data_IF_782539970311
#
_entry.id   IF_782539970311
#
_cell.length_a   1.000
_cell.length_b   1.000
_cell.length_c   1.000
_cell.angle_alpha   90.00
_cell.angle_beta   90.00
_cell.angle_gamma   90.00
#
_symmetry.space_group_name_H-M   'P 1'
#
loop_
_entity.id
_entity.type
_entity.pdbx_description
1 polymer ?
#
# COMPACT_ATOMS: atom_id res chain seq x y z
N UNK A 1 -8.09 -4.31 -30.59
CA UNK A 1 -8.37 -3.51 -28.88
C UNK A 1 -8.48 -4.45 -28.17
N UNK A 2 -8.16 -5.73 -27.56
CA UNK A 2 -8.70 -6.24 -26.59
C UNK A 2 -7.19 -6.32 -25.78
N UNK A 3 -6.03 -6.27 -25.23
CA UNK A 3 -4.85 -6.63 -25.28
C UNK A 3 -4.30 -5.62 -24.28
N UNK A 4 -4.86 -4.28 -24.08
CA UNK A 4 -4.63 -3.91 -22.45
C UNK A 4 -5.23 -4.08 -21.11
N UNK A 5 -6.66 -5.01 -21.85
CA UNK A 5 -7.70 -5.56 -20.77
C UNK A 5 -6.68 -6.61 -20.52
N UNK A 6 -5.98 -7.50 -21.15
CA UNK A 6 -5.55 -8.59 -20.46
C UNK A 6 -4.34 -8.56 -19.79
N UNK A 7 -3.48 -7.21 -20.48
CA UNK A 7 -2.30 -7.11 -19.63
C UNK A 7 -3.03 -6.38 -18.11
N UNK A 8 -3.53 -5.47 -17.96
CA UNK A 8 -3.94 -4.89 -16.26
C UNK A 8 -4.88 -6.19 -16.09
N UNK A 9 -5.19 -7.41 -16.34
CA UNK A 9 -6.07 -8.28 -15.46
C UNK A 9 -4.87 -9.20 -15.01
N UNK A 10 -3.74 -9.22 -15.65
CA UNK A 10 -2.24 -9.82 -15.30
C UNK A 10 -1.74 -9.60 -14.64
N UNK A 11 -1.62 -8.09 -14.16
CA UNK A 11 -0.86 -7.13 -13.25
C UNK A 11 -1.72 -7.06 -11.92
N UNK A 12 -3.33 -7.56 -11.71
CA UNK A 12 -4.06 -7.18 -10.70
C UNK A 12 -3.64 -8.78 -9.92
N UNK A 13 -2.86 -8.49 -8.66
CA UNK A 13 -2.42 -10.08 -8.01
C UNK A 13 -3.84 -10.80 -7.37
N UNK A 14 -5.14 -10.28 -7.12
CA UNK A 14 -6.20 -10.63 -6.17
C UNK A 14 -7.13 -10.33 -7.13
N UNK A 15 -8.34 -11.88 -6.66
CA UNK A 15 -9.47 -11.72 -7.25
C UNK A 15 -10.14 -10.86 -7.11
N UNK A 16 -10.29 -10.26 -5.91
CA UNK A 16 -10.84 -8.99 -5.96
C UNK A 16 -10.86 -7.61 -6.42
N UNK A 17 -9.13 -7.74 -6.60
CA UNK A 17 -9.05 -6.64 -7.66
C UNK A 17 -9.42 -6.65 -9.01
N UNK A 18 -9.56 -8.25 -9.69
CA UNK A 18 -9.72 -8.23 -11.23
C UNK A 18 -11.01 -8.26 -10.86
N UNK A 19 -11.80 -8.81 -10.05
CA UNK A 19 -13.89 -8.59 -10.25
C UNK A 19 -13.93 -7.05 -10.47
N UNK A 20 -13.72 -6.01 -9.41
CA UNK A 20 -13.30 -4.97 -9.55
C UNK A 20 -13.06 -3.60 -11.03
N UNK A 21 -11.96 -4.52 -11.36
CA UNK A 21 -11.83 -4.22 -13.02
C UNK A 21 -12.80 -4.23 -13.68
N UNK A 22 -12.98 -5.86 -13.54
CA UNK A 22 -14.14 -6.36 -14.97
C UNK A 22 -15.46 -5.35 -14.08
N UNK A 23 -15.55 -5.26 -13.17
CA UNK A 23 -17.12 -4.30 -12.72
C UNK A 23 -17.16 -2.68 -13.40
N UNK A 24 -15.79 -2.14 -13.11
CA UNK A 24 -15.04 -1.06 -14.24
C UNK A 24 -15.45 -0.83 -15.93
N UNK A 25 -15.44 -2.15 -15.93
CA UNK A 25 -15.40 -1.77 -17.71
C UNK A 25 -16.79 -2.58 -17.84
N UNK A 26 -17.56 -2.79 -17.51
CA UNK A 26 -19.03 -3.61 -17.39
C UNK A 26 -19.65 -2.12 -17.46
N UNK A 27 -19.58 -1.37 -16.43
CA UNK A 27 -19.83 0.12 -16.43
C UNK A 27 -19.84 1.08 -16.84
N UNK A 28 -18.30 0.78 -18.02
CA UNK A 28 -17.67 2.17 -18.80
C UNK A 28 -18.37 1.66 -20.25
N UNK A 29 -18.45 0.54 -20.88
CA UNK A 29 -19.35 -0.15 -21.80
C UNK A 29 -20.52 -0.79 -21.51
N UNK A 30 -21.16 -0.27 -21.05
CA UNK A 30 -22.59 -0.77 -20.22
C UNK A 30 -24.10 -0.60 -21.48
N UNK A 31 -23.75 0.66 -22.09
CA UNK A 31 -24.63 0.71 -23.46
C UNK A 31 -24.47 0.12 -24.39
N UNK A 32 -22.93 -0.44 -24.68
CA UNK A 32 -22.89 -0.90 -25.65
C UNK A 32 -23.11 -2.54 -25.15
N UNK A 33 -23.21 -2.72 -24.46
CA UNK A 33 -23.50 -4.10 -23.82
C UNK A 33 -24.78 -4.40 -23.84
N UNK A 34 -26.06 -3.60 -23.44
CA UNK A 34 -27.39 -3.85 -23.23
C UNK A 34 -27.97 -2.45 -23.93
N UNK A 35 -27.69 -2.11 -24.76
CA UNK A 35 -28.42 -0.61 -25.43
C UNK A 35 -28.82 0.59 -24.48
N UNK A 36 -28.83 1.73 -25.17
CA UNK A 36 -28.75 2.87 -24.53
C UNK A 36 -29.93 2.84 -23.24
N UNK A 37 -31.21 2.43 -24.30
CA UNK A 37 -32.95 2.61 -23.31
C UNK A 37 -32.58 1.86 -22.14
N UNK A 38 -31.59 0.50 -22.27
CA UNK A 38 -31.90 -0.46 -21.30
C UNK A 38 -30.66 0.22 -19.88
N UNK A 39 -29.33 1.18 -20.48
CA UNK A 39 -28.65 1.75 -19.42
C UNK A 39 -28.75 2.79 -18.91
N UNK A 40 -29.45 3.41 -19.58
CA UNK A 40 -30.27 4.76 -18.58
C UNK A 40 -31.27 4.12 -17.74
N UNK A 41 -32.00 3.42 -17.62
CA UNK A 41 -32.71 2.62 -16.27
C UNK A 41 -31.84 1.68 -15.52
N UNK A 42 -30.46 1.00 -16.13
CA UNK A 42 -29.34 0.30 -15.13
C UNK A 42 -28.26 0.25 -14.87
N UNK A 43 -27.31 -0.33 -14.04
CA UNK A 43 -26.54 -0.17 -13.85
C UNK A 43 -25.29 -1.31 -13.40
N UNK A 44 -24.41 -1.71 -13.50
CA UNK A 44 -23.78 -2.53 -12.74
C UNK A 44 -23.26 -2.08 -11.49
N UNK A 45 -23.86 -2.86 -10.46
CA UNK A 45 -23.86 -2.39 -8.92
C UNK A 45 -22.10 -2.65 -8.43
N UNK A 46 -22.25 -3.91 -8.68
CA UNK A 46 -21.42 -5.16 -7.72
C UNK A 46 -20.72 -6.46 -8.67
N UNK A 47 -19.88 -6.66 -8.41
CA UNK A 47 -19.47 -8.09 -9.01
C UNK A 47 -18.53 -8.80 -7.59
N UNK A 48 -19.17 -10.17 -7.31
CA UNK A 48 -18.97 -10.69 -6.35
C UNK A 48 -19.11 -12.21 -6.52
N UNK A 49 -17.94 -13.35 -6.20
CA UNK A 49 -17.28 -14.52 -6.57
C UNK A 49 -18.47 -14.60 -8.11
N UNK A 50 -18.29 -14.22 -9.46
CA UNK A 50 -19.08 -14.19 -10.35
C UNK A 50 -20.67 -14.40 -10.45
N UNK A 51 -21.21 -13.54 -9.29
CA UNK A 51 -22.74 -13.19 -9.00
C UNK A 51 -22.29 -11.72 -9.58
N UNK A 52 -23.49 -10.76 -10.87
CA UNK A 52 -23.19 -9.78 -11.25
C UNK A 52 -24.58 -9.01 -10.04
N UNK A 53 -24.42 -8.22 -9.65
CA UNK A 53 -25.49 -7.35 -9.06
C UNK A 53 -26.10 -5.88 -10.04
N UNK A 54 -27.07 -5.85 -10.25
CA UNK A 54 -27.67 -4.61 -11.28
C UNK A 54 -28.40 -3.81 -10.55
N UNK A 55 -28.50 -2.57 -10.02
CA UNK A 55 -29.11 -1.91 -9.75
C UNK A 55 -30.53 -1.08 -10.74
N UNK A 56 -31.53 -0.95 -10.85
CA UNK A 56 -32.38 -0.65 -12.24
C UNK A 56 -33.27 0.71 -11.27
N UNK A 57 -33.75 1.80 -11.88
CA UNK A 57 -34.92 2.83 -11.44
C UNK A 57 -35.81 2.23 -10.79
N UNK A 58 -36.50 1.75 -11.27
CA UNK A 58 -37.86 1.28 -11.56
C UNK A 58 -37.77 -0.64 -11.12
N UNK A 59 -38.99 -0.60 -10.69
CA UNK A 59 -39.62 -2.31 -10.82
C UNK A 59 -39.58 -2.90 -12.33
N UNK A 60 -40.69 -1.94 -13.08
CA UNK A 60 -40.97 -2.71 -14.34
C UNK A 60 -39.64 -2.99 -15.34
N UNK A 61 -38.80 -2.65 -14.74
CA UNK A 61 -36.97 -2.94 -15.53
C UNK A 61 -36.70 -3.81 -15.33
N UNK A 62 -36.74 -4.13 -13.97
CA UNK A 62 -36.63 -5.35 -13.06
C UNK A 62 -36.96 -6.82 -13.81
N UNK A 63 -38.43 -6.47 -14.06
CA UNK A 63 -38.98 -7.74 -14.81
C UNK A 63 -38.54 -7.84 -16.11
N UNK A 64 -38.35 -6.32 -17.01
CA UNK A 64 -37.72 -6.90 -18.21
C UNK A 64 -36.47 -8.08 -18.25
N UNK A 65 -35.23 -7.21 -17.73
CA UNK A 65 -34.17 -7.96 -17.20
C UNK A 65 -34.22 -9.26 -16.77
N UNK A 66 -34.70 -9.75 -15.63
CA UNK A 66 -35.03 -11.43 -15.63
C UNK A 66 -35.57 -12.06 -17.10
N UNK A 67 -36.44 -11.50 -17.73
CA UNK A 67 -37.03 -12.02 -19.00
C UNK A 67 -36.02 -11.73 -19.89
N UNK A 68 -35.50 -11.24 -19.88
CA UNK A 68 -33.72 -11.11 -20.94
C UNK A 68 -32.80 -11.84 -20.09
N UNK A 69 -32.36 -12.70 -19.58
CA UNK A 69 -31.55 -12.91 -18.79
C UNK A 69 -30.43 -13.50 -18.55
N UNK A 70 -30.92 -14.93 -20.04
CA UNK A 70 -30.07 -15.29 -20.87
C UNK A 70 -29.71 -14.52 -22.16
N UNK A 71 -30.06 -13.70 -22.55
CA UNK A 71 -29.13 -13.41 -23.79
C UNK A 71 -28.45 -11.46 -22.87
N UNK A 72 -28.50 -11.33 -21.87
CA UNK A 72 -27.80 -10.49 -21.04
C UNK A 72 -26.19 -11.32 -20.60
N UNK A 73 -26.74 -12.27 -20.32
CA UNK A 73 -25.44 -13.38 -19.61
C UNK A 73 -24.44 -13.61 -20.77
N UNK A 74 -25.09 -14.01 -21.96
CA UNK A 74 -24.21 -14.28 -22.95
C UNK A 74 -23.49 -12.84 -23.81
N UNK A 75 -24.34 -11.54 -23.61
CA UNK A 75 -23.62 -10.49 -24.04
C UNK A 75 -22.91 -9.79 -23.19
N UNK A 76 -22.86 -9.67 -21.79
CA UNK A 76 -21.70 -9.79 -20.49
C UNK A 76 -20.84 -10.65 -21.29
N UNK A 77 -20.91 -11.98 -21.07
CA UNK A 77 -19.91 -13.13 -21.38
C UNK A 77 -18.74 -12.73 -22.90
N UNK A 78 -19.40 -11.89 -23.76
CA UNK A 78 -19.11 -11.56 -24.76
C UNK A 78 -18.16 -10.59 -24.84
N UNK A 79 -18.40 -9.44 -23.94
CA UNK A 79 -17.78 -8.23 -23.29
C UNK A 79 -16.65 -8.30 -22.50
N UNK A 80 -16.39 -9.46 -21.92
CA UNK A 80 -15.54 -9.71 -20.94
C UNK A 80 -14.08 -10.22 -21.45
N UNK A 81 -12.79 -9.60 -20.76
CA UNK A 81 -11.58 -10.25 -21.98
C UNK A 81 -11.25 -12.30 -21.44
N UNK A 82 -11.08 -12.36 -22.33
CA UNK A 82 -10.46 -13.77 -22.61
C UNK A 82 -8.95 -13.92 -22.96
N UNK A 83 -8.13 -15.03 -22.17
CA UNK A 83 -6.80 -15.21 -22.48
C UNK A 83 -7.18 -16.55 -22.90
N UNK A 84 -6.22 -17.01 -24.15
CA UNK A 84 -6.47 -18.28 -24.68
C UNK A 84 -7.51 -19.26 -24.76
N UNK A 85 -9.08 -18.38 -25.23
CA UNK A 85 -9.98 -19.03 -24.96
C UNK A 85 -11.02 -19.31 -23.65
N UNK A 86 -9.95 -18.82 -22.56
CA UNK A 86 -11.21 -18.95 -20.93
C UNK A 86 -10.93 -17.40 -20.89
N UNK A 87 -12.33 -17.25 -19.46
CA UNK A 87 -12.88 -16.42 -18.97
C UNK A 87 -11.70 -16.30 -18.13
N UNK A 88 -11.14 -14.63 -17.89
CA UNK A 88 -10.01 -14.46 -16.81
C UNK A 88 -11.36 -14.43 -15.59
N UNK A 89 -12.33 -13.82 -15.99
CA UNK A 89 -13.78 -14.36 -14.43
C UNK A 89 -14.85 -14.02 -15.18
N UNK A 90 -15.38 -14.83 -14.44
CA UNK A 90 -16.95 -15.56 -15.14
C UNK A 90 -17.76 -14.75 -13.96
N UNK A 91 -18.96 -14.20 -14.84
CA UNK A 91 -19.97 -13.91 -14.78
C UNK A 91 -21.10 -15.44 -14.72
N UNK A 92 -21.60 -16.00 -14.14
CA UNK A 92 -22.60 -17.08 -14.07
C UNK A 92 -24.22 -16.45 -13.51
N UNK A 93 -24.44 -15.74 -12.85
CA UNK A 93 -25.66 -15.11 -12.15
C UNK A 93 -25.84 -13.66 -12.43
N UNK A 94 -27.14 -13.13 -12.56
CA UNK A 94 -27.20 -11.88 -12.58
C UNK A 94 -28.26 -11.75 -11.42
N UNK A 95 -28.05 -10.79 -10.37
CA UNK A 95 -29.23 -10.68 -9.23
C UNK A 95 -29.35 -8.80 -9.70
N UNK A 96 -31.03 -9.01 -9.50
CA UNK A 96 -31.36 -7.51 -10.04
C UNK A 96 -31.88 -6.67 -9.19
N UNK A 97 -31.80 -5.66 -8.40
CA UNK A 97 -32.46 -4.87 -7.56
C UNK A 97 -32.46 -3.66 -8.11
N UNK A 98 -33.60 -2.86 -7.06
CA UNK A 98 -34.42 -1.56 -7.42
C UNK A 98 -33.13 -1.04 -6.13
N UNK A 99 -32.51 0.00 -6.80
CA UNK A 99 -31.58 1.05 -6.59
C UNK A 99 -31.51 2.45 -6.96
N UNK A 100 -30.36 3.01 -6.83
CA UNK A 100 -30.04 4.79 -7.01
C UNK A 100 -28.80 4.43 -8.33
N UNK A 101 -29.35 4.47 -9.22
CA UNK A 101 -27.70 4.82 -10.65
C UNK A 101 -26.64 6.08 -10.22
N UNK A 102 -25.47 5.07 -9.87
CA UNK A 102 -24.65 5.95 -9.37
C UNK A 102 -24.08 6.71 -10.99
N UNK A 103 -23.88 7.91 -10.74
CA UNK A 103 -23.04 8.54 -12.37
C UNK A 103 -21.93 8.64 -12.41
N UNK A 104 -21.17 7.70 -13.35
CA UNK A 104 -20.29 7.92 -13.56
C UNK A 104 -18.78 8.91 -13.18
N UNK A 105 -18.05 8.86 -12.13
CA UNK A 105 -17.28 9.76 -11.30
C UNK A 105 -16.07 10.13 -12.28
N UNK A 106 -16.92 11.90 -12.52
CA UNK A 106 -15.95 12.56 -13.61
C UNK A 106 -15.10 12.51 -13.36
N UNK A 107 -14.44 12.11 -14.79
CA UNK A 107 -12.73 12.73 -14.02
C UNK A 107 -12.64 14.18 -13.84
N UNK A 108 -11.87 14.49 -12.48
CA UNK A 108 -11.53 16.12 -12.26
C UNK A 108 -10.91 16.41 -12.49
N UNK A 109 -11.16 17.16 -14.13
CA UNK A 109 -10.44 17.62 -15.46
C UNK A 109 -9.58 19.28 -14.27
N UNK A 110 -10.44 19.86 -13.85
CA UNK A 110 -10.15 20.96 -13.23
C UNK A 110 -9.88 20.92 -11.74
N UNK A 111 -9.44 20.21 -11.06
CA UNK A 111 -9.03 20.31 -9.59
C UNK A 111 -7.75 20.55 -9.85
N UNK A 112 -7.32 22.04 -9.50
CA UNK A 112 -6.41 22.74 -9.59
C UNK A 112 -5.57 21.59 -8.55
N UNK A 113 -4.05 21.64 -8.81
CA UNK A 113 -3.16 21.33 -7.18
C UNK A 113 -3.66 22.00 -5.91
N UNK A 114 -3.53 21.46 -5.23
CA UNK A 114 -3.25 22.49 -3.38
C UNK A 114 -2.20 23.07 -4.02
N UNK A 115 -2.22 24.26 -4.07
CA UNK A 115 -1.45 25.21 -4.09
C UNK A 115 -1.07 26.41 -2.73
N UNK A 116 0.02 26.06 -1.88
CA UNK A 116 0.13 26.51 -0.21
C UNK A 116 0.29 28.23 -0.20
N UNK A 117 -0.65 28.54 0.31
CA UNK A 117 -0.35 30.57 0.33
C UNK A 117 1.01 30.68 0.85
N UNK A 118 1.96 31.02 0.05
CA UNK A 118 3.17 31.84 0.38
C UNK A 118 3.09 33.24 0.94
N UNK A 119 3.70 33.61 2.10
CA UNK A 119 3.63 34.32 2.85
C UNK A 119 5.08 35.53 1.84
N UNK A 120 4.70 36.58 1.81
CA UNK A 120 5.79 37.75 0.80
C UNK A 120 6.76 38.00 1.79
N UNK A 121 6.14 38.42 2.81
CA UNK A 121 6.48 39.28 4.18
C UNK A 121 7.81 38.39 4.80
N UNK A 122 6.97 37.12 5.12
CA UNK A 122 8.46 36.15 5.77
C UNK A 122 9.13 35.20 5.32
N UNK A 123 10.49 35.50 5.08
CA UNK A 123 11.04 34.79 4.70
C UNK A 123 11.94 33.50 5.35
N UNK A 124 12.82 32.40 4.98
CA UNK A 124 13.29 31.29 5.65
C UNK A 124 14.61 31.87 6.07
N UNK A 125 14.91 31.98 6.81
CA UNK A 125 15.91 32.52 7.73
C UNK A 125 17.63 31.81 7.40
N UNK A 126 17.17 31.08 6.59
CA UNK A 126 18.50 30.11 6.06
C UNK A 126 18.72 30.09 4.57
N UNK A 127 17.79 30.09 3.77
CA UNK A 127 18.00 30.40 2.55
C UNK A 127 17.03 31.29 1.55
N UNK A 128 16.65 32.19 2.32
CA UNK A 128 15.91 33.36 1.73
C UNK A 128 14.25 32.85 0.73
N UNK A 129 13.95 31.60 0.79
CA UNK A 129 12.61 31.18 0.25
C UNK A 129 11.56 31.17 1.15
N UNK A 130 10.52 32.25 0.43
CA UNK A 130 9.04 32.54 0.77
C UNK A 130 8.51 31.29 1.66
N UNK A 131 8.25 31.77 3.06
CA UNK A 131 7.91 30.24 3.92
C UNK A 131 6.13 30.38 3.76
N UNK A 132 5.31 29.08 4.10
CA UNK A 132 3.88 29.09 4.41
C UNK A 132 4.29 29.34 5.09
N UNK A 133 2.20 30.30 5.66
CA UNK A 133 1.66 30.37 6.46
C UNK A 133 2.22 29.65 7.59
N UNK A 134 2.60 30.17 8.78
CA UNK A 134 3.08 28.92 10.10
C UNK A 134 4.05 28.69 9.75
N UNK A 135 5.20 28.14 9.12
CA UNK A 135 6.06 28.16 9.25
C UNK A 135 7.42 28.98 9.90
N UNK A 136 8.45 28.04 10.38
CA UNK A 136 9.70 29.28 11.01
C UNK A 136 10.67 29.04 9.48
N UNK A 137 10.92 27.90 9.19
CA UNK A 137 11.98 27.77 8.08
C UNK A 137 10.87 26.49 7.15
N UNK A 138 12.05 26.79 5.97
CA UNK A 138 11.25 26.15 4.65
C UNK A 138 11.49 24.66 4.96
N UNK A 139 10.67 24.08 3.83
CA UNK A 139 10.23 22.50 4.27
C UNK A 139 12.04 22.51 3.70
N UNK A 140 12.74 22.85 2.99
CA UNK A 140 13.82 21.94 2.31
C UNK A 140 15.37 22.50 3.51
N UNK A 141 15.21 23.59 3.86
CA UNK A 141 16.03 23.77 4.95
C UNK A 141 15.73 22.51 6.10
N UNK A 142 14.25 22.83 6.88
CA UNK A 142 13.86 21.77 8.00
C UNK A 142 14.59 20.47 7.24
N UNK A 143 14.16 20.03 6.11
CA UNK A 143 15.05 18.78 5.92
C UNK A 143 16.26 18.13 5.94
N UNK A 144 16.85 19.71 5.57
CA UNK A 144 18.31 19.84 5.59
C UNK A 144 18.75 19.46 6.95
N UNK A 145 18.62 20.13 8.21
CA UNK A 145 18.95 20.43 9.40
C UNK A 145 18.50 18.88 9.87
N UNK A 146 17.43 18.23 9.69
CA UNK A 146 17.19 17.12 10.15
C UNK A 146 17.99 15.75 10.06
N UNK A 147 18.48 16.17 8.54
CA UNK A 147 19.11 15.07 8.00
C UNK A 147 20.49 15.02 8.43
N UNK A 148 21.40 16.34 8.48
CA UNK A 148 22.30 16.67 9.57
C UNK A 148 22.48 16.33 10.89
N UNK A 149 21.20 16.46 11.57
CA UNK A 149 20.90 15.62 13.16
C UNK A 149 21.38 14.10 12.64
N UNK A 150 20.26 13.32 12.01
CA UNK A 150 20.32 12.07 11.50
C UNK A 150 21.68 11.65 11.74
N UNK A 151 22.54 12.44 10.47
CA UNK A 151 24.09 11.79 10.64
C UNK A 151 24.76 11.76 10.94
N UNK A 152 24.88 12.62 12.10
CA UNK A 152 25.17 12.92 13.41
C UNK A 152 24.97 11.87 14.64
N UNK A 153 23.88 11.90 14.53
CA UNK A 153 23.39 10.56 15.73
C UNK A 153 24.12 9.17 15.03
N UNK A 154 23.79 8.91 13.52
CA UNK A 154 24.27 7.67 13.17
C UNK A 154 25.99 7.31 13.36
N UNK A 155 26.37 8.35 13.05
CA UNK A 155 28.08 8.50 13.16
C UNK A 155 28.27 8.22 14.85
N UNK A 156 27.22 8.97 15.50
CA UNK A 156 27.68 7.80 16.90
C UNK A 156 27.36 6.81 17.07
N UNK A 157 26.29 6.52 16.65
CA UNK A 157 26.10 5.07 16.62
C UNK A 157 27.15 3.96 16.10
N UNK A 158 28.03 4.65 14.93
CA UNK A 158 29.05 4.06 14.04
C UNK A 158 30.11 3.73 15.17
N UNK A 159 30.16 4.71 16.18
CA UNK A 159 31.36 4.52 17.15
C UNK A 159 30.92 3.80 18.35
N UNK A 160 29.94 3.92 18.87
CA UNK A 160 29.50 3.84 20.76
C UNK A 160 27.84 2.95 19.51
N UNK A 161 27.88 1.61 18.86
CA UNK A 161 26.97 1.21 19.20
C UNK A 161 25.64 1.14 20.10
N UNK A 162 25.92 0.52 21.66
CA UNK A 162 25.55 0.03 22.48
C UNK A 162 24.90 1.51 23.16
N UNK A 163 25.18 2.42 22.69
CA UNK A 163 24.85 3.81 23.30
C UNK A 163 23.07 4.07 23.46
N UNK A 164 22.95 4.99 24.79
CA UNK A 164 21.44 4.49 24.91
C UNK A 164 20.84 6.21 24.57
N UNK A 165 19.45 6.12 24.31
CA UNK A 165 18.96 7.80 23.74
C UNK A 165 19.81 8.80 25.30
N UNK A 166 19.54 8.86 26.47
CA UNK A 166 20.18 9.56 27.48
C UNK A 166 21.85 10.13 27.59
N UNK A 167 22.46 8.80 26.76
CA UNK A 167 24.06 9.54 26.16
C UNK A 167 23.84 10.27 25.03
N UNK A 168 22.90 9.75 24.26
CA UNK A 168 23.38 10.46 23.25
C UNK A 168 22.82 11.84 22.81
N UNK A 169 21.45 12.21 23.50
CA UNK A 169 21.11 13.99 23.69
C UNK A 169 22.22 14.10 24.38
N UNK A 170 23.02 13.78 25.24
CA UNK A 170 24.40 14.21 25.73
C UNK A 170 25.36 15.10 24.39
N UNK A 171 25.76 14.36 23.92
CA UNK A 171 26.11 14.66 22.70
C UNK A 171 25.86 15.13 21.16
N UNK A 172 24.67 14.70 21.09
CA UNK A 172 23.91 15.85 19.76
C UNK A 172 22.34 16.52 20.31
N UNK A 173 21.92 17.11 19.92
CA UNK A 173 20.64 18.08 20.13
C UNK A 173 19.30 17.20 19.75
N UNK A 174 18.91 15.72 19.42
CA UNK A 174 18.05 15.47 19.33
C UNK A 174 16.86 14.85 19.82
N UNK A 175 15.77 14.46 19.37
CA UNK A 175 14.68 14.02 20.16
C UNK A 175 14.68 12.31 20.32
N UNK A 176 13.65 11.77 21.03
CA UNK A 176 13.90 10.56 21.00
C UNK A 176 13.22 9.40 20.05
N UNK A 177 12.54 10.34 19.63
CA UNK A 177 11.92 9.80 17.76
C UNK A 177 13.07 9.25 16.86
N UNK A 178 13.84 10.29 16.57
CA UNK A 178 15.28 10.57 15.18
C UNK A 178 15.96 10.00 15.85
N UNK A 179 16.07 9.53 17.20
CA UNK A 179 17.67 8.80 17.34
C UNK A 179 16.74 7.27 17.54
N UNK A 180 15.64 6.39 17.93
CA UNK A 180 14.74 5.57 17.92
C UNK A 180 14.84 4.99 16.38
N UNK A 181 14.44 5.88 15.25
CA UNK A 181 14.63 6.00 13.80
C UNK A 181 15.44 5.42 13.32
N UNK A 182 16.63 6.25 13.73
CA UNK A 182 17.74 5.77 13.19
C UNK A 182 18.76 4.64 13.46
N UNK A 183 18.36 4.33 15.02
CA UNK A 183 18.98 3.34 15.33
C UNK A 183 18.56 1.99 14.79
N UNK A 184 17.01 2.29 15.08
CA UNK A 184 16.62 0.60 13.86
C UNK A 184 16.72 0.94 12.82
N UNK A 185 17.12 1.80 11.97
CA UNK A 185 17.06 1.92 10.20
C UNK A 185 18.71 1.28 10.25
N UNK A 186 19.93 1.66 11.51
CA UNK A 186 21.17 1.24 11.14
C UNK A 186 21.19 -0.92 11.68
N UNK A 187 20.09 -0.61 12.73
CA UNK A 187 19.76 -2.33 13.28
C UNK A 187 19.05 -2.79 12.28
N UNK A 188 18.18 -2.68 11.09
CA UNK A 188 17.83 -3.23 10.45
C UNK A 188 18.82 -3.78 9.31
N UNK A 189 19.93 -2.80 8.70
CA UNK A 189 20.76 -2.66 8.25
C UNK A 189 22.25 -3.64 8.57
N UNK A 190 22.16 -3.45 9.77
CA UNK A 190 23.44 -4.36 10.58
C UNK A 190 23.41 -6.03 10.76
N UNK A 191 21.69 -6.14 11.14
CA UNK A 191 21.14 -7.47 11.03
C UNK A 191 21.02 -8.26 9.89
N UNK A 192 21.35 -7.30 9.08
CA UNK A 192 20.97 -8.22 7.25
C UNK A 192 22.36 -8.50 7.36
N UNK A 193 22.71 -7.76 7.15
CA UNK A 193 24.92 -7.78 7.07
C UNK A 193 24.97 -9.08 7.92
N UNK A 194 24.68 -9.20 9.27
CA UNK A 194 24.99 -10.19 10.32
C UNK A 194 24.64 -11.64 9.88
N UNK A 195 22.95 -11.54 9.50
CA UNK A 195 22.32 -13.17 9.28
C UNK A 195 23.24 -13.58 7.80
N UNK A 196 24.50 -12.90 7.26
CA UNK A 196 24.62 -13.99 5.57
C UNK A 196 25.35 -14.95 6.13
N UNK A 197 25.72 -16.10 5.28
CA UNK A 197 25.99 -16.91 6.15
C UNK A 197 27.76 -17.25 6.11
N UNK A 198 28.07 -15.90 5.77
CA UNK A 198 29.60 -15.03 5.50
C UNK A 198 30.08 -14.30 6.17
N UNK A 199 28.82 -13.86 7.05
CA UNK A 199 29.38 -12.96 8.07
C UNK A 199 30.19 -12.95 8.84
N UNK A 200 31.32 -11.78 9.17
CA UNK A 200 32.45 -11.16 9.81
C UNK A 200 31.94 -11.35 10.87
N UNK A 201 33.04 -11.99 12.01
CA UNK A 201 32.62 -11.61 13.55
C UNK A 201 32.35 -9.89 14.06
N UNK A 202 33.05 -9.21 13.71
CA UNK A 202 33.12 -7.93 13.73
C UNK A 202 31.69 -7.80 13.10
N UNK A 203 30.79 -8.24 12.43
CA UNK A 203 29.62 -7.82 11.51
C UNK A 203 28.59 -8.15 12.79
N UNK A 204 28.64 -9.01 12.84
CA UNK A 204 27.90 -9.83 14.22
C UNK A 204 27.83 -9.42 15.65
N UNK A 205 28.96 -9.19 16.19
CA UNK A 205 28.88 -8.13 17.25
C UNK A 205 28.75 -6.77 17.06
N UNK A 206 28.64 -5.98 15.64
CA UNK A 206 28.12 -4.73 15.73
C UNK A 206 26.76 -4.87 15.85
N UNK A 207 25.90 -5.74 14.63
CA UNK A 207 24.53 -5.96 14.83
C UNK A 207 23.83 -6.28 16.39
N UNK A 208 24.58 -6.78 17.21
CA UNK A 208 24.23 -7.29 18.32
C UNK A 208 24.22 -6.15 19.26
N UNK A 209 25.30 -5.27 19.41
CA UNK A 209 25.19 -4.36 20.25
C UNK A 209 24.51 -3.65 19.72
N UNK A 210 24.17 -2.88 18.71
CA UNK A 210 22.95 -1.88 18.23
C UNK A 210 21.65 -2.40 18.69
N UNK A 211 21.40 -3.70 18.31
CA UNK A 211 20.29 -3.86 18.66
C UNK A 211 19.47 -4.23 19.64
N UNK A 212 20.77 -4.60 20.57
CA UNK A 212 20.66 -5.23 21.93
C UNK A 212 20.87 -3.99 22.78
N UNK A 213 21.50 -3.23 22.36
CA UNK A 213 22.47 -2.00 23.34
C UNK A 213 23.41 -2.78 24.64
N UNK A 214 23.92 -3.58 24.07
CA UNK A 214 25.08 -4.57 24.86
C UNK A 214 26.25 -4.33 24.93
N UNK A 215 26.46 -3.94 26.15
CA UNK A 215 28.14 -3.02 25.87
C UNK A 215 29.39 -4.16 25.60
N UNK A 216 30.33 -3.49 24.86
CA UNK A 216 31.51 -4.52 24.76
C UNK A 216 31.67 -5.75 25.93
N UNK A 217 31.75 -5.45 27.04
CA UNK A 217 31.83 -6.32 27.93
C UNK A 217 30.90 -6.93 28.57
N UNK A 218 29.98 -6.90 27.80
CA UNK A 218 28.71 -7.92 27.53
C UNK A 218 28.58 -9.01 26.60
N UNK A 219 29.82 -8.77 25.74
CA UNK A 219 29.93 -9.67 24.49
C UNK A 219 31.24 -11.26 25.11
N UNK A 220 30.13 -12.32 24.79
CA UNK A 220 30.80 -13.39 24.33
C UNK A 220 30.44 -13.96 22.64
N UNK A 221 31.43 -14.53 22.36
CA UNK A 221 31.24 -14.88 21.17
C UNK A 221 29.82 -15.95 21.08
N UNK A 222 29.60 -17.14 22.20
CA UNK A 222 28.46 -18.03 22.39
C UNK A 222 27.58 -16.84 22.43
N UNK A 223 27.06 -15.95 23.12
CA UNK A 223 25.99 -15.08 23.27
C UNK A 223 25.61 -14.19 21.84
N UNK A 224 26.40 -13.94 20.84
CA UNK A 224 26.54 -13.50 19.70
C UNK A 224 25.71 -14.39 19.12
N UNK A 225 26.21 -15.57 19.11
CA UNK A 225 26.04 -16.61 17.79
C UNK A 225 24.05 -16.94 18.42
N UNK A 226 23.91 -16.77 19.98
CA UNK A 226 22.51 -17.38 20.51
C UNK A 226 21.55 -16.18 19.60
N UNK A 227 22.26 -15.27 19.75
CA UNK A 227 21.03 -14.27 19.54
C UNK A 227 20.94 -14.00 17.90
N UNK A 228 22.10 -14.17 16.95
CA UNK A 228 22.09 -14.24 15.52
C UNK A 228 21.01 -15.37 14.98
N UNK A 229 21.28 -16.25 15.98
CA UNK A 229 20.38 -17.52 15.36
C UNK A 229 18.92 -17.41 15.87
N UNK A 230 18.79 -16.51 17.34
CA UNK A 230 16.95 -16.54 17.48
C UNK A 230 16.33 -15.77 16.21
N UNK A 231 17.42 -14.07 16.14
CA UNK A 231 16.78 -13.59 15.01
C UNK A 231 16.64 -14.25 13.38
N UNK A 232 17.29 -15.53 13.20
CA UNK A 232 17.43 -15.90 11.94
C UNK A 232 16.05 -16.89 11.99
N UNK A 233 15.52 -17.32 13.18
CA UNK A 233 14.74 -18.00 13.56
C UNK A 233 13.47 -17.67 13.21
N UNK A 234 13.33 -15.69 14.04
CA UNK A 234 12.28 -15.06 14.02
C UNK A 234 12.39 -14.65 12.30
N UNK A 235 12.80 -14.46 11.81
CA UNK A 235 12.64 -13.83 10.04
C UNK A 235 12.35 -14.99 9.58
N UNK A 236 12.73 -16.13 9.57
CA UNK A 236 12.45 -17.40 8.63
C UNK A 236 10.59 -17.96 9.30
N UNK A 237 10.14 -17.12 10.56
CA UNK A 237 9.15 -17.62 10.65
C UNK A 237 7.91 -17.03 10.03
N UNK A 238 7.60 -17.67 8.56
CA UNK A 238 6.10 -16.75 8.58
C UNK A 238 4.93 -17.85 8.89
N UNK A 239 4.18 -17.14 9.87
CA UNK A 239 3.02 -17.75 10.34
C UNK A 239 2.34 -18.43 9.37
N UNK A 240 1.89 -19.64 9.41
CA UNK A 240 1.02 -20.19 8.66
C UNK A 240 -0.49 -20.00 9.45
N UNK A 241 -0.98 -18.61 9.07
CA UNK A 241 -2.45 -18.40 9.84
C UNK A 241 -3.21 -18.82 8.54
N UNK A 242 -3.44 -20.27 8.60
CA UNK A 242 -4.66 -20.85 8.14
C UNK A 242 -5.89 -20.70 9.38
N UNK A 243 -6.18 -19.86 10.03
CA UNK A 243 -7.48 -19.53 10.26
C UNK A 243 -8.73 -19.65 9.47
N UNK A 244 -9.41 -20.97 9.51
CA UNK A 244 -10.21 -21.02 8.89
C UNK A 244 -11.69 -20.61 10.31
N UNK A 245 -11.98 -19.37 9.29
CA UNK A 245 -13.26 -18.84 9.85
C UNK A 245 -14.64 -19.90 9.56
N UNK A 246 -14.30 -20.86 11.11
CA UNK A 246 -15.77 -21.76 11.01
C UNK A 246 -16.67 -20.46 11.11
N UNK A 247 -17.81 -20.44 10.47
CA UNK A 247 -18.84 -19.76 10.69
C UNK A 247 -19.78 -20.71 11.08
N UNK A 248 -20.03 -20.41 12.79
CA UNK A 248 -21.19 -21.16 13.51
C UNK A 248 -22.52 -20.90 12.62
N UNK A 249 -23.64 -21.76 12.52
CA UNK A 249 -24.53 -22.07 12.35
C UNK A 249 -25.43 -21.68 12.97
#
# INVERSE_FOLDING_TARGET
MKDIDCLVMAALKTDLAKEKYVLYRLRKDWALIVGEAAARHSQPYRLQHGILFIHTDNPSWSHNFLTMQGKLLAAIGKALPRKNGRRLVSVKTLKIFHGVLEEAPEAKVDERPFMPRLDEKHRCPFCGVPLIEGEIICSACRRKRDEATRQKIHQVLKKTPWISYEDCRHTVECDKMTFTDVKALLGEWAMGRALDPHAKSVDKAFAVMLTRSLSPEQLSDERIDAIIEKERSRRTYVPASGKQLHHKK
#
